data_IF_340865468651
#
_entry.id   IF_340865468651
#
_cell.length_a   1.000
_cell.length_b   1.000
_cell.length_c   1.000
_cell.angle_alpha   90.00
_cell.angle_beta   90.00
_cell.angle_gamma   90.00
#
_symmetry.space_group_name_H-M   'P 1'
#
loop_
_entity.id
_entity.type
_entity.pdbx_description
1 polymer ?
#
# COMPACT_ATOMS: atom_id res chain seq x y z
N UNK A 1 15.40 -11.19 -31.40
CA UNK A 1 15.55 -9.67 -31.17
C UNK A 1 16.18 -9.43 -32.98
N UNK A 2 15.41 -8.89 -33.73
CA UNK A 2 16.00 -8.16 -34.46
C UNK A 2 16.54 -6.52 -35.10
N UNK A 3 17.58 -6.38 -34.49
CA UNK A 3 18.60 -4.89 -34.52
C UNK A 3 17.83 -4.10 -35.36
N UNK A 4 16.99 -3.01 -34.91
CA UNK A 4 16.30 -1.87 -35.67
C UNK A 4 16.18 -0.44 -34.78
N UNK A 5 17.43 0.06 -34.54
CA UNK A 5 17.34 1.36 -34.31
C UNK A 5 16.63 2.82 -34.54
N UNK A 6 16.31 2.69 -35.79
CA UNK A 6 14.77 3.13 -36.14
C UNK A 6 13.71 3.24 -35.62
N UNK A 7 13.47 2.31 -35.22
CA UNK A 7 12.46 1.50 -34.07
C UNK A 7 12.32 1.67 -32.67
N UNK A 8 14.02 1.54 -32.28
CA UNK A 8 13.52 1.66 -31.04
C UNK A 8 14.24 2.26 -30.09
N UNK A 9 15.10 2.80 -31.10
CA UNK A 9 15.94 4.21 -30.26
C UNK A 9 15.12 5.45 -30.75
N UNK A 10 14.72 6.05 -29.60
CA UNK A 10 13.52 6.94 -29.48
C UNK A 10 14.46 8.24 -29.09
N UNK A 11 15.45 8.38 -30.06
CA UNK A 11 16.19 10.06 -30.24
C UNK A 11 14.93 10.64 -31.18
N UNK A 12 14.86 12.38 -31.01
CA UNK A 12 13.73 12.91 -31.99
C UNK A 12 13.55 12.78 -32.72
N UNK A 13 14.37 12.54 -33.91
CA UNK A 13 14.09 11.95 -35.53
C UNK A 13 13.37 10.81 -35.59
N UNK A 14 13.87 9.71 -34.78
CA UNK A 14 13.01 8.96 -34.75
C UNK A 14 11.32 8.67 -34.21
N UNK A 15 11.77 9.54 -33.17
CA UNK A 15 10.05 9.51 -32.04
C UNK A 15 9.16 9.99 -32.98
N UNK A 16 9.45 11.04 -34.27
CA UNK A 16 8.72 12.50 -35.32
C UNK A 16 7.97 10.75 -35.74
N UNK A 17 8.88 10.35 -36.57
CA UNK A 17 8.22 9.14 -37.70
C UNK A 17 7.61 7.78 -36.74
N UNK A 18 8.07 7.45 -35.75
CA UNK A 18 7.43 6.23 -34.95
C UNK A 18 6.18 6.94 -34.25
N UNK A 19 5.78 8.03 -34.32
CA UNK A 19 4.50 8.77 -33.24
C UNK A 19 3.58 8.68 -34.88
N UNK A 20 3.70 9.19 -35.91
CA UNK A 20 2.95 8.28 -37.10
C UNK A 20 2.41 7.36 -37.11
N UNK A 21 3.45 6.14 -37.03
CA UNK A 21 3.36 4.74 -36.71
C UNK A 21 2.31 4.27 -35.59
N UNK A 22 2.49 5.39 -34.64
CA UNK A 22 1.29 5.12 -32.99
C UNK A 22 0.44 5.34 -33.29
N UNK A 23 -0.08 6.48 -34.31
CA UNK A 23 -1.10 7.11 -34.89
C UNK A 23 -2.20 6.42 -35.51
N UNK A 24 -1.19 5.71 -36.36
CA UNK A 24 -2.22 4.87 -37.42
C UNK A 24 -2.52 3.35 -37.08
N UNK A 25 -1.79 2.46 -36.02
CA UNK A 25 -1.53 1.73 -35.32
C UNK A 25 -3.22 1.98 -34.36
N UNK A 26 -3.26 2.99 -33.25
CA UNK A 26 -4.44 3.30 -32.61
C UNK A 26 -6.05 3.68 -33.61
N UNK A 27 -5.53 4.62 -34.79
CA UNK A 27 -6.54 4.37 -35.80
C UNK A 27 -7.39 3.04 -36.38
N UNK A 28 -6.18 1.99 -36.67
CA UNK A 28 -6.37 0.43 -37.09
C UNK A 28 -7.17 -0.22 -35.50
N UNK A 29 -6.42 0.03 -34.53
CA UNK A 29 -6.97 -0.82 -33.42
C UNK A 29 -8.74 -0.30 -33.30
N UNK A 30 -8.70 1.19 -33.25
CA UNK A 30 -9.69 1.70 -32.91
C UNK A 30 -11.72 0.72 -34.26
N UNK A 31 -10.50 0.69 -35.23
CA UNK A 31 -11.73 -0.01 -36.75
C UNK A 31 -12.05 -1.44 -36.12
N UNK A 32 -10.91 -2.05 -35.26
CA UNK A 32 -10.79 -3.62 -35.10
C UNK A 32 -11.28 -3.67 -33.98
N UNK A 33 -11.46 -2.76 -33.09
CA UNK A 33 -12.27 -2.87 -31.63
C UNK A 33 -13.56 -3.37 -31.81
N UNK A 34 -14.28 -2.80 -33.03
CA UNK A 34 -16.03 -2.78 -33.35
C UNK A 34 -16.10 -4.61 -33.83
N UNK A 35 -15.16 -5.27 -34.10
CA UNK A 35 -15.29 -6.53 -34.30
C UNK A 35 -14.27 -7.43 -33.05
N UNK A 36 -13.95 -6.76 -32.16
CA UNK A 36 -12.89 -7.43 -31.38
C UNK A 36 -13.80 -8.65 -30.12
N UNK A 37 -13.24 -9.86 -30.28
CA UNK A 37 -14.23 -11.11 -29.83
C UNK A 37 -14.30 -10.70 -28.10
N UNK A 38 -13.91 -9.61 -27.75
CA UNK A 38 -13.86 -9.84 -25.96
C UNK A 38 -15.27 -8.61 -26.34
N UNK A 39 -15.35 -7.58 -26.71
CA UNK A 39 -16.44 -6.98 -26.89
C UNK A 39 -17.79 -7.98 -27.11
N UNK A 40 -18.73 -7.72 -26.21
CA UNK A 40 -20.16 -8.48 -26.37
C UNK A 40 -21.31 -7.90 -26.30
N UNK A 41 -22.18 -8.26 -27.39
CA UNK A 41 -23.59 -7.98 -27.49
C UNK A 41 -24.50 -9.08 -27.15
N UNK A 42 -24.94 -8.48 -25.78
CA UNK A 42 -26.17 -9.75 -25.90
C UNK A 42 -27.97 -8.75 -25.59
N UNK A 43 -28.75 -9.05 -26.49
CA UNK A 43 -30.17 -8.73 -26.77
C UNK A 43 -31.14 -9.27 -26.21
N UNK A 44 -31.70 -8.95 -25.08
CA UNK A 44 -33.19 -9.50 -24.71
C UNK A 44 -34.19 -8.44 -24.99
N UNK A 45 -34.40 -7.54 -23.54
CA UNK A 45 -35.28 -7.04 -23.09
C UNK A 45 -34.60 -5.46 -23.84
N UNK A 46 -35.51 -4.74 -24.95
CA UNK A 46 -34.94 -3.70 -25.42
C UNK A 46 -34.84 -2.36 -25.04
N UNK A 47 -36.01 -2.24 -24.21
CA UNK A 47 -36.45 -0.93 -23.35
C UNK A 47 -34.80 -0.24 -22.35
N UNK A 48 -34.04 -1.39 -21.87
CA UNK A 48 -33.13 -0.96 -21.16
C UNK A 48 -31.50 -1.41 -21.78
N UNK A 49 -30.32 -0.69 -22.17
CA UNK A 49 -29.39 -1.05 -22.59
C UNK A 49 -28.36 -0.37 -21.98
N UNK A 50 -27.74 -2.15 -21.16
CA UNK A 50 -26.33 -1.55 -19.91
C UNK A 50 -25.04 -1.59 -20.81
N UNK A 51 -24.33 -0.42 -20.84
CA UNK A 51 -22.96 -0.85 -21.34
C UNK A 51 -22.20 -0.69 -20.20
N UNK A 52 -20.92 -1.65 -20.42
CA UNK A 52 -20.27 -2.35 -18.77
C UNK A 52 -18.96 -2.68 -19.48
N UNK A 53 -18.21 -2.88 -18.37
CA UNK A 53 -16.76 -3.13 -18.74
C UNK A 53 -16.44 -4.21 -17.37
N UNK A 54 -15.54 -5.15 -17.40
CA UNK A 54 -14.89 -6.09 -16.14
C UNK A 54 -16.13 -6.64 -15.18
N UNK A 55 -16.31 -6.32 -14.34
CA UNK A 55 -17.14 -7.13 -13.11
C UNK A 55 -18.36 -6.58 -12.98
N UNK A 56 -18.48 -4.89 -13.54
CA UNK A 56 -19.74 -4.60 -13.91
C UNK A 56 -20.68 -5.14 -14.48
N UNK A 57 -19.82 -6.00 -15.60
CA UNK A 57 -21.23 -7.12 -16.75
C UNK A 57 -21.76 -7.75 -15.54
N UNK A 58 -21.00 -9.25 -15.14
CA UNK A 58 -21.74 -9.69 -14.23
C UNK A 58 -22.91 -9.38 -13.02
N UNK A 59 -22.31 -8.17 -12.09
CA UNK A 59 -23.05 -7.32 -11.44
C UNK A 59 -24.31 -6.88 -11.93
N UNK A 60 -24.31 -6.46 -13.16
CA UNK A 60 -25.66 -5.92 -14.07
C UNK A 60 -26.43 -7.08 -14.80
N UNK A 61 -25.49 -8.20 -14.74
CA UNK A 61 -26.65 -9.31 -15.09
C UNK A 61 -27.16 -9.76 -14.34
N UNK A 62 -26.87 -10.09 -12.87
CA UNK A 62 -27.46 -10.41 -11.64
C UNK A 62 -28.68 -9.23 -11.33
N UNK A 63 -28.34 -8.45 -11.47
CA UNK A 63 -29.73 -7.13 -11.08
C UNK A 63 -30.95 -7.19 -12.05
N UNK A 64 -30.79 -7.61 -13.45
CA UNK A 64 -31.27 -6.96 -14.51
C UNK A 64 -31.78 -8.38 -15.75
N UNK A 65 -31.28 -9.21 -15.46
CA UNK A 65 -31.15 -10.98 -15.98
C UNK A 65 -31.29 -10.17 -17.59
N UNK A 66 -32.40 -10.98 -17.75
CA UNK A 66 -33.38 -10.57 -19.14
C UNK A 66 -34.05 -9.61 -19.44
N UNK A 67 -34.38 -9.04 -18.44
CA UNK A 67 -34.95 -7.26 -18.43
C UNK A 67 -33.82 -6.62 -18.85
N UNK A 68 -32.96 -6.61 -19.62
CA UNK A 68 -32.34 -5.64 -20.27
C UNK A 68 -30.79 -6.29 -21.19
N UNK A 69 -30.67 -5.43 -21.99
CA UNK A 69 -29.78 -5.98 -22.97
C UNK A 69 -28.52 -5.20 -23.00
N UNK A 70 -27.04 -6.14 -23.17
CA UNK A 70 -26.18 -5.69 -22.64
C UNK A 70 -24.87 -5.22 -23.87
N UNK A 71 -24.10 -4.51 -23.72
CA UNK A 71 -23.14 -3.98 -24.26
C UNK A 71 -22.07 -4.51 -23.07
N UNK A 72 -21.06 -5.34 -22.97
CA UNK A 72 -19.78 -6.09 -22.41
C UNK A 72 -18.42 -5.25 -23.17
N UNK A 73 -17.96 -4.53 -22.91
CA UNK A 73 -16.55 -3.78 -23.45
C UNK A 73 -15.53 -4.61 -23.08
N UNK A 74 -14.90 -5.33 -23.37
CA UNK A 74 -13.92 -5.79 -23.04
C UNK A 74 -12.32 -5.37 -23.27
N UNK A 75 -12.24 -4.51 -24.96
CA UNK A 75 -10.87 -3.74 -24.81
C UNK A 75 -11.91 -2.07 -24.42
N UNK A 76 -11.43 -1.54 -23.93
CA UNK A 76 -12.00 -0.31 -23.25
C UNK A 76 -11.02 1.07 -23.46
N UNK A 77 -10.00 0.95 -24.77
CA UNK A 77 -9.00 2.00 -25.21
C UNK A 77 -7.97 1.57 -26.59
N UNK A 78 -8.47 1.64 -27.36
CA UNK A 78 -9.81 2.82 -27.75
C UNK A 78 -10.90 2.26 -27.86
N UNK A 79 -12.53 3.26 -27.17
CA UNK A 79 -13.57 1.83 -27.30
C UNK A 79 -14.30 1.96 -28.85
N UNK A 80 -15.21 1.02 -28.89
CA UNK A 80 -15.94 0.46 -30.39
C UNK A 80 -16.95 1.21 -30.21
N UNK A 81 -16.70 2.88 -31.14
CA UNK A 81 -17.63 3.37 -31.46
C UNK A 81 -18.50 2.97 -32.03
N UNK A 82 -18.29 2.21 -33.25
CA UNK A 82 -19.51 1.41 -34.07
C UNK A 82 -20.39 0.84 -33.46
N UNK A 83 -19.94 -0.14 -32.76
CA UNK A 83 -20.52 -1.08 -31.75
C UNK A 83 -21.54 -0.30 -30.67
N UNK A 84 -20.97 0.69 -30.21
CA UNK A 84 -21.58 1.36 -29.12
C UNK A 84 -22.69 1.89 -30.01
N UNK A 85 -22.37 2.55 -31.06
CA UNK A 85 -23.80 4.06 -31.50
C UNK A 85 -24.38 2.49 -32.24
N UNK A 86 -24.16 1.18 -32.33
CA UNK A 86 -25.35 0.65 -33.21
C UNK A 86 -26.09 -0.43 -32.18
N UNK A 87 -25.35 -0.61 -30.94
CA UNK A 87 -26.35 -1.26 -29.70
C UNK A 87 -27.16 -0.01 -29.27
N UNK A 88 -27.05 1.02 -29.19
CA UNK A 88 -27.63 2.56 -28.63
C UNK A 88 -28.58 2.42 -29.56
N UNK A 89 -28.27 2.12 -30.32
CA UNK A 89 -29.65 2.44 -31.50
C UNK A 89 -30.77 1.83 -31.30
N UNK A 90 -30.46 0.28 -30.44
CA UNK A 90 -31.06 -0.58 -30.84
C UNK A 90 -31.97 -0.87 -29.13
N UNK A 91 -32.28 0.50 -28.41
CA UNK A 91 -32.53 0.41 -26.99
C UNK A 91 -32.71 1.78 -26.62
N UNK A 92 -34.07 1.51 -25.91
CA UNK A 92 -34.75 3.19 -25.87
C UNK A 92 -33.72 3.65 -24.98
N UNK A 93 -33.55 2.98 -23.67
CA UNK A 93 -32.94 3.74 -22.46
C UNK A 93 -31.27 3.20 -22.41
N UNK A 94 -30.42 4.24 -22.63
CA UNK A 94 -29.09 3.44 -22.00
C UNK A 94 -28.31 4.25 -20.87
N UNK A 95 -27.59 3.37 -20.18
CA UNK A 95 -27.01 3.25 -18.70
C UNK A 95 -25.70 2.68 -18.80
N UNK A 96 -24.92 3.36 -18.50
CA UNK A 96 -23.58 2.98 -18.11
C UNK A 96 -22.85 3.01 -17.00
N UNK A 97 -22.57 1.42 -16.91
CA UNK A 97 -22.16 1.05 -15.39
C UNK A 97 -20.69 0.88 -15.26
N UNK A 98 -20.09 1.72 -14.84
CA UNK A 98 -18.56 1.57 -14.38
C UNK A 98 -18.45 2.51 -13.12
N UNK A 99 -17.30 1.84 -12.81
CA UNK A 99 -16.90 2.54 -11.13
C UNK A 99 -15.83 3.25 -11.33
N UNK A 100 -16.61 4.01 -10.37
CA UNK A 100 -14.69 5.42 -9.82
C UNK A 100 -15.58 6.21 -11.49
N UNK A 101 -13.99 6.79 -12.23
CA UNK A 101 -14.56 8.13 -12.81
C UNK A 101 -15.18 7.16 -13.88
N UNK A 102 -16.09 8.74 -14.64
CA UNK A 102 -16.71 8.55 -15.83
C UNK A 102 -16.07 8.41 -16.92
N UNK A 103 -15.78 7.12 -17.17
CA UNK A 103 -14.61 7.29 -18.90
C UNK A 103 -15.76 6.87 -20.14
N UNK A 104 -16.33 5.82 -19.93
CA UNK A 104 -17.22 5.01 -20.84
C UNK A 104 -18.27 6.04 -20.87
N UNK A 105 -18.78 6.83 -20.07
CA UNK A 105 -19.94 7.67 -20.02
C UNK A 105 -19.76 8.99 -20.86
N UNK A 106 -18.75 9.44 -20.28
CA UNK A 106 -17.82 10.55 -21.09
C UNK A 106 -18.01 10.14 -22.47
N UNK A 107 -17.19 9.18 -23.07
CA UNK A 107 -16.70 9.13 -24.15
C UNK A 107 -18.42 8.87 -24.92
N UNK A 108 -19.22 8.22 -24.40
CA UNK A 108 -20.80 8.13 -25.08
C UNK A 108 -21.63 9.36 -25.09
N UNK A 109 -21.39 10.42 -24.38
CA UNK A 109 -21.88 11.39 -24.60
C UNK A 109 -21.07 12.20 -25.29
N UNK A 110 -19.85 12.33 -25.28
CA UNK A 110 -19.17 13.18 -26.59
C UNK A 110 -19.45 12.37 -27.75
N UNK A 111 -19.76 10.79 -28.33
CA UNK A 111 -20.34 10.60 -29.47
C UNK A 111 -21.68 11.42 -29.52
N UNK A 112 -22.32 12.26 -28.74
CA UNK A 112 -23.72 12.78 -29.22
C UNK A 112 -24.95 11.51 -28.49
N UNK A 113 -24.92 10.74 -27.77
CA UNK A 113 -25.57 9.41 -27.59
C UNK A 113 -26.22 10.15 -25.99
N UNK A 114 -27.21 10.15 -25.70
CA UNK A 114 -27.94 10.53 -24.57
C UNK A 114 -27.70 9.11 -23.18
N UNK A 115 -27.19 9.53 -22.44
CA UNK A 115 -27.03 7.62 -21.76
C UNK A 115 -27.12 8.15 -20.07
N UNK A 116 -27.88 7.49 -19.25
CA UNK A 116 -27.43 7.67 -17.47
C UNK A 116 -26.18 7.28 -17.49
N UNK A 117 -25.33 7.64 -16.44
CA UNK A 117 -24.28 6.77 -15.55
C UNK A 117 -23.94 7.44 -14.08
N UNK A 118 -23.26 8.08 -14.25
CA UNK A 118 -22.84 8.96 -13.13
C UNK A 118 -24.10 10.09 -12.30
N UNK A 119 -24.87 10.49 -12.97
CA UNK A 119 -26.28 10.90 -12.43
C UNK A 119 -27.16 9.94 -11.54
N UNK A 120 -26.87 8.58 -11.40
CA UNK A 120 -27.78 7.39 -11.13
C UNK A 120 -26.80 6.58 -9.69
N UNK A 121 -25.55 6.46 -10.51
CA UNK A 121 -24.45 5.59 -9.73
C UNK A 121 -23.56 6.00 -8.99
N UNK A 122 -23.36 5.93 -7.88
CA UNK A 122 -22.34 6.89 -7.11
C UNK A 122 -20.66 7.00 -7.85
N UNK A 123 -19.77 7.81 -7.56
CA UNK A 123 -18.25 7.95 -7.99
C UNK A 123 -17.46 7.27 -7.01
N UNK A 124 -18.00 7.12 -5.69
CA UNK A 124 -17.08 6.33 -4.41
C UNK A 124 -17.74 5.08 -4.73
N UNK A 125 -16.21 4.29 -4.34
CA UNK A 125 -16.72 2.70 -3.83
C UNK A 125 -16.43 1.96 -5.18
N UNK A 126 -16.10 0.84 -4.99
CA UNK A 126 -16.51 -0.68 -5.63
C UNK A 126 -18.42 -0.78 -5.34
N UNK A 127 -18.61 -1.21 -6.82
CA UNK A 127 -20.13 -1.83 -7.00
C UNK A 127 -20.42 -3.16 -6.40
N UNK A 128 -21.83 -3.12 -6.18
CA UNK A 128 -21.86 -4.92 -5.94
C UNK A 128 -23.79 -4.39 -6.44
N UNK A 129 -24.05 -5.79 -7.12
CA UNK A 129 -25.62 -5.84 -7.63
C UNK A 129 -26.33 -5.23 -6.47
N UNK A 130 -26.69 -5.06 -5.14
CA UNK A 130 -27.59 -4.48 -4.45
C UNK A 130 -27.21 -2.81 -4.93
N UNK A 131 -26.07 -1.94 -4.96
CA UNK A 131 -26.01 -0.52 -5.07
C UNK A 131 -26.27 -0.60 -6.43
N UNK A 132 -26.35 -0.81 -7.30
CA UNK A 132 -26.81 -0.93 -8.92
C UNK A 132 -28.41 -1.11 -9.17
N UNK A 133 -29.00 -2.10 -8.19
CA UNK A 133 -30.42 -2.48 -8.57
C UNK A 133 -30.74 -1.20 -7.25
N UNK A 134 -29.98 -0.53 -6.36
CA UNK A 134 -30.80 0.42 -5.26
C UNK A 134 -30.93 1.52 -6.35
N UNK A 135 -29.65 1.97 -6.97
CA UNK A 135 -29.67 3.37 -7.58
C UNK A 135 -30.09 3.13 -9.30
N UNK A 136 -30.95 2.10 -9.50
CA UNK A 136 -31.58 1.79 -10.92
C UNK A 136 -32.58 1.83 -10.53
N UNK A 137 -33.27 1.00 -10.04
CA UNK A 137 -34.40 0.00 -9.37
C UNK A 137 -35.19 0.76 -8.66
N UNK A 138 -34.59 1.61 -7.41
CA UNK A 138 -34.86 1.63 -6.03
C UNK A 138 -35.06 0.92 -5.13
N UNK A 139 -34.98 -0.41 -5.28
CA UNK A 139 -34.99 -1.69 -5.14
C UNK A 139 -33.88 -1.67 -3.54
N UNK A 140 -34.52 -1.76 -1.84
CA UNK A 140 -33.35 -1.37 -0.94
C UNK A 140 -33.03 -3.16 -0.54
N UNK A 141 -31.40 -3.23 -0.51
CA UNK A 141 -31.28 -4.16 -0.19
C UNK A 141 -31.70 -4.75 0.91
N UNK A 142 -32.13 -6.43 1.02
CA UNK A 142 -32.45 -7.50 2.30
C UNK A 142 -30.69 -7.43 2.88
N UNK A 143 -30.76 -6.72 3.67
CA UNK A 143 -29.52 -7.57 4.88
C UNK A 143 -29.81 -8.46 5.93
N UNK A 144 -29.46 -9.44 6.36
CA UNK A 144 -29.34 -9.78 7.49
C UNK A 144 -28.99 -8.76 8.58
N UNK A 145 -29.29 -8.74 9.29
CA UNK A 145 -28.73 -8.12 10.41
C UNK A 145 -28.58 -8.54 11.40
N UNK A 146 -27.76 -8.74 12.00
CA UNK A 146 -26.98 -8.81 13.74
C UNK A 146 -27.98 -7.65 14.23
N UNK A 147 -27.90 -8.53 15.92
CA UNK A 147 -28.49 -7.54 17.17
C UNK A 147 -27.29 -7.34 17.48
N UNK A 148 -26.20 -7.66 17.24
CA UNK A 148 -24.63 -7.47 17.98
C UNK A 148 -23.84 -6.71 17.32
N UNK A 149 -23.06 -5.47 17.65
CA UNK A 149 -22.22 -4.97 17.31
C UNK A 149 -20.77 -5.69 16.68
N UNK A 150 -21.01 -5.79 15.91
CA UNK A 150 -19.64 -6.57 15.06
C UNK A 150 -18.33 -5.54 15.21
N UNK A 151 -17.33 -5.61 16.17
CA UNK A 151 -16.44 -4.50 16.08
C UNK A 151 -15.89 -4.71 14.65
N UNK A 152 -15.27 -3.59 14.69
CA UNK A 152 -14.16 -2.74 13.19
C UNK A 152 -12.80 -3.62 13.62
N UNK A 153 -12.25 -4.82 12.39
CA UNK A 153 -11.43 -5.28 12.95
C UNK A 153 -9.95 -4.59 11.66
N UNK A 154 -9.48 -3.41 11.79
CA UNK A 154 -9.02 -2.89 10.97
C UNK A 154 -7.25 -3.77 10.91
N UNK A 155 -6.56 -3.67 9.90
CA UNK A 155 -5.15 -4.45 9.83
C UNK A 155 -4.31 -3.66 11.08
N UNK A 156 -3.49 -4.44 11.34
CA UNK A 156 -3.12 -4.08 12.49
C UNK A 156 -1.34 -5.10 11.71
N UNK A 157 -0.01 -4.06 13.28
CA UNK A 157 0.95 -5.57 13.03
C UNK A 157 1.06 -6.24 13.66
N UNK A 158 1.64 -7.65 13.21
CA UNK A 158 1.58 -8.82 13.66
C UNK A 158 2.30 -8.64 15.12
N UNK A 159 1.99 -10.27 16.06
CA UNK A 159 2.80 -10.01 17.54
C UNK A 159 4.03 -9.94 17.35
N UNK A 160 4.88 -9.18 17.78
CA UNK A 160 6.55 -9.20 17.27
C UNK A 160 7.25 -9.14 15.97
N UNK A 161 6.07 -7.97 15.79
CA UNK A 161 6.65 -7.30 14.63
C UNK A 161 7.58 -6.45 15.02
N UNK A 162 9.05 -6.55 14.31
CA UNK A 162 10.28 -5.70 14.81
C UNK A 162 9.87 -4.35 14.33
N UNK A 163 8.87 -3.79 14.06
CA UNK A 163 8.56 -2.34 13.67
C UNK A 163 7.82 -1.67 14.52
N UNK A 164 7.41 -2.29 15.57
CA UNK A 164 6.72 -1.97 17.02
C UNK A 164 7.66 -0.66 17.33
N UNK A 165 8.86 -1.16 18.06
CA UNK A 165 9.77 -0.80 18.37
C UNK A 165 10.08 0.63 18.48
N UNK A 166 10.28 0.87 16.73
CA UNK A 166 10.87 1.78 15.86
C UNK A 166 9.77 2.59 16.22
N UNK A 167 8.51 2.36 15.87
CA UNK A 167 7.22 3.61 15.82
C UNK A 167 7.03 3.97 17.10
N UNK A 168 7.12 2.80 17.97
CA UNK A 168 6.74 3.57 19.50
C UNK A 168 7.87 4.53 19.62
N UNK A 169 9.34 4.78 19.60
CA UNK A 169 10.26 5.56 19.78
C UNK A 169 9.94 7.03 18.91
N UNK A 170 9.66 6.95 17.97
CA UNK A 170 9.31 7.88 17.42
C UNK A 170 7.72 8.61 18.10
N UNK A 171 7.35 7.92 18.20
CA UNK A 171 5.96 9.11 18.98
C UNK A 171 6.39 9.34 20.21
N UNK A 172 7.30 8.74 20.79
CA UNK A 172 7.73 9.25 22.22
C UNK A 172 8.53 10.36 21.81
N UNK A 173 9.47 10.30 20.93
CA UNK A 173 10.14 11.64 20.44
C UNK A 173 9.18 12.65 19.62
N UNK A 174 7.99 12.84 19.40
CA UNK A 174 7.29 13.63 19.01
C UNK A 174 7.71 14.06 17.08
N UNK A 175 8.31 13.62 16.37
CA UNK A 175 8.92 13.53 15.35
C UNK A 175 8.15 14.04 14.39
N UNK A 176 8.13 14.64 12.80
CA UNK A 176 7.70 14.10 12.09
C UNK A 176 8.43 13.46 11.38
N UNK A 177 6.82 12.13 10.57
CA UNK A 177 7.63 11.04 10.20
C UNK A 177 6.96 11.24 8.50
N UNK A 178 7.96 11.31 7.56
CA UNK A 178 7.59 11.08 6.21
C UNK A 178 7.72 9.80 6.25
N UNK A 179 6.61 8.57 5.74
CA UNK A 179 6.53 7.66 6.07
C UNK A 179 6.79 6.59 4.11
N UNK A 180 6.88 5.54 4.21
CA UNK A 180 6.36 4.95 2.94
C UNK A 180 5.83 3.79 3.07
N UNK A 181 5.11 2.44 1.59
CA UNK A 181 4.22 1.82 1.49
C UNK A 181 4.92 0.62 1.89
N UNK A 182 4.51 -0.34 3.28
CA UNK A 182 4.58 -1.69 3.63
C UNK A 182 4.07 -1.89 4.98
N UNK A 183 4.70 -3.02 5.18
CA UNK A 183 4.33 -3.15 6.80
C UNK A 183 3.98 -1.88 7.60
N UNK A 184 5.27 -1.47 7.82
CA UNK A 184 5.21 -0.03 8.41
C UNK A 184 4.29 0.98 8.40
N UNK A 185 3.90 0.92 7.37
CA UNK A 185 2.84 2.25 7.56
C UNK A 185 1.68 1.76 8.23
N UNK A 186 1.50 0.93 8.61
CA UNK A 186 0.57 0.65 10.02
C UNK A 186 1.34 1.12 11.12
N UNK A 187 2.20 1.69 11.18
CA UNK A 187 2.80 2.93 12.41
C UNK A 187 2.05 3.92 12.23
N UNK A 188 1.02 4.24 11.60
CA UNK A 188 0.23 5.36 11.09
C UNK A 188 -0.98 5.17 12.78
N UNK A 189 -1.70 3.68 12.70
CA UNK A 189 -2.44 3.37 13.25
C UNK A 189 -2.40 3.42 14.55
N UNK A 190 -3.16 3.41 15.64
CA UNK A 190 -3.21 3.29 16.84
C UNK A 190 -3.35 2.25 17.42
N UNK A 191 -2.09 2.18 19.05
CA UNK A 191 -2.14 3.17 19.82
C UNK A 191 -0.32 3.69 19.11
N UNK A 192 -0.05 3.55 18.39
CA UNK A 192 1.25 4.15 17.70
C UNK A 192 1.11 5.63 16.73
N UNK A 193 0.65 5.70 16.32
CA UNK A 193 0.02 6.83 15.21
C UNK A 193 1.64 7.67 15.24
N UNK A 194 2.37 6.97 14.42
CA UNK A 194 3.76 7.71 14.04
C UNK A 194 4.29 7.83 12.90
N UNK A 195 3.25 7.78 12.07
CA UNK A 195 3.38 8.24 10.88
C UNK A 195 2.70 9.47 10.08
N UNK A 196 3.18 10.45 9.97
CA UNK A 196 2.36 11.65 9.48
C UNK A 196 2.04 11.65 8.02
N UNK A 197 3.07 10.85 7.10
CA UNK A 197 2.44 10.87 5.53
C UNK A 197 2.84 9.71 4.98
N UNK A 198 2.34 9.05 3.78
CA UNK A 198 2.76 8.12 2.71
C UNK A 198 2.01 8.51 1.47
N UNK A 199 2.95 8.89 0.58
CA UNK A 199 2.64 8.91 -0.97
C UNK A 199 2.36 7.73 -1.51
N UNK A 200 3.96 6.99 -2.23
CA UNK A 200 4.22 6.10 -2.76
C UNK A 200 5.47 5.50 -2.41
N UNK A 201 5.68 4.08 -2.95
CA UNK A 201 6.43 3.34 -2.66
C UNK A 201 8.00 4.08 -2.94
N UNK A 202 8.77 4.69 -2.03
CA UNK A 202 10.11 5.17 -2.24
C UNK A 202 9.67 6.84 -1.95
N UNK A 203 8.80 7.38 -1.45
CA UNK A 203 8.66 9.24 -2.18
C UNK A 203 8.90 9.34 -0.24
N UNK A 204 9.00 8.40 0.28
CA UNK A 204 9.46 8.90 1.57
C UNK A 204 10.52 9.66 1.83
N UNK A 205 11.35 9.75 1.40
CA UNK A 205 13.09 9.67 1.28
C UNK A 205 12.94 11.42 0.55
N UNK A 206 12.51 11.43 -0.71
CA UNK A 206 12.20 12.65 -1.72
C UNK A 206 11.36 13.70 -1.18
N UNK A 207 10.12 12.92 -1.08
CA UNK A 207 9.44 14.01 0.38
C UNK A 207 9.91 14.52 1.55
N UNK A 208 10.04 13.97 2.53
CA UNK A 208 10.79 14.91 3.22
C UNK A 208 12.29 15.83 3.01
N UNK A 209 13.00 15.31 1.65
CA UNK A 209 13.90 16.28 1.74
C UNK A 209 13.01 18.04 0.63
N UNK A 210 12.03 17.67 -0.11
CA UNK A 210 11.17 18.44 -0.52
C UNK A 210 10.46 19.28 0.73
N UNK A 211 10.29 18.73 1.50
CA UNK A 211 9.99 19.64 3.01
C UNK A 211 10.30 20.44 3.40
N UNK A 212 11.76 20.11 3.86
CA UNK A 212 13.08 20.10 4.13
C UNK A 212 13.35 21.74 3.33
N UNK A 213 13.73 21.66 2.70
CA UNK A 213 14.08 22.59 1.54
C UNK A 213 13.07 23.67 1.36
N UNK A 214 11.68 23.36 1.45
CA UNK A 214 10.31 24.34 1.56
C UNK A 214 10.85 25.34 2.35
N UNK A 215 11.00 24.59 3.74
CA UNK A 215 11.01 25.55 4.77
C UNK A 215 9.53 24.90 5.83
N UNK A 216 8.85 23.81 5.14
CA UNK A 216 7.41 23.57 5.82
C UNK A 216 7.70 22.35 6.71
N UNK A 217 8.67 22.37 7.29
CA UNK A 217 9.28 21.21 8.36
C UNK A 217 10.78 21.16 8.95
N UNK A 218 10.99 21.85 10.55
CA UNK A 218 12.74 21.43 10.83
C UNK A 218 13.36 20.20 10.65
N UNK A 219 13.84 20.05 9.80
CA UNK A 219 15.03 18.77 9.69
C UNK A 219 15.49 17.95 10.63
N UNK A 220 15.71 18.69 12.11
CA UNK A 220 16.15 17.99 13.46
C UNK A 220 15.18 17.54 13.76
N UNK A 221 13.75 17.61 13.69
CA UNK A 221 12.70 17.21 14.33
C UNK A 221 11.79 16.33 13.07
N UNK A 222 12.17 16.00 12.13
CA UNK A 222 11.50 15.00 10.97
C UNK A 222 12.40 13.52 10.39
N UNK A 223 11.77 12.69 10.46
CA UNK A 223 12.73 11.74 9.86
C UNK A 223 11.47 11.45 8.02
N UNK A 224 12.53 10.72 7.59
CA UNK A 224 12.20 9.60 6.57
C UNK A 224 12.12 7.99 6.83
N UNK A 225 10.93 7.45 6.76
CA UNK A 225 11.15 6.07 7.26
C UNK A 225 10.88 5.13 5.92
N UNK A 226 11.61 3.96 5.87
CA UNK A 226 11.55 3.17 4.22
C UNK A 226 11.86 1.74 4.69
N UNK A 227 11.27 0.92 4.33
CA UNK A 227 11.84 -0.17 4.25
C UNK A 227 13.06 -1.07 3.51
N UNK A 228 13.72 -2.04 3.37
CA UNK A 228 14.66 -2.39 3.27
C UNK A 228 14.41 -3.22 1.52
N UNK A 229 13.40 -3.38 1.42
CA UNK A 229 13.01 -3.61 0.09
C UNK A 229 12.27 -2.54 -0.94
N UNK A 230 12.02 -1.51 -0.23
CA UNK A 230 11.61 -0.02 -0.76
C UNK A 230 12.51 0.80 -0.88
N UNK A 231 13.28 0.69 -0.10
CA UNK A 231 14.66 1.36 -0.25
C UNK A 231 15.98 0.80 -1.29
N UNK A 232 15.92 -0.23 -1.69
CA UNK A 232 16.84 -0.82 -3.00
C UNK A 232 15.89 -0.71 -4.06
N UNK A 233 14.19 -0.88 -4.38
CA UNK A 233 14.10 -1.03 -5.25
C UNK A 233 13.82 0.92 -5.78
N UNK A 234 13.01 1.70 -4.88
CA UNK A 234 13.62 3.32 -5.33
C UNK A 234 14.18 4.02 -4.04
N UNK A 235 14.49 3.67 -3.33
CA UNK A 235 14.63 4.81 -2.11
C UNK A 235 16.06 5.40 -1.84
N UNK A 236 17.04 4.57 -2.76
CA UNK A 236 18.32 4.97 -2.68
C UNK A 236 18.68 6.17 -3.66
N UNK A 237 18.12 6.06 -5.00
CA UNK A 237 18.15 7.64 -5.64
C UNK A 237 18.03 8.55 -5.01
N UNK A 238 16.81 8.51 -4.35
CA UNK A 238 16.22 9.75 -3.44
C UNK A 238 17.41 9.94 -1.83
N UNK A 239 18.28 8.79 -1.88
CA UNK A 239 19.44 9.56 -0.65
C UNK A 239 20.65 9.71 -0.99
N UNK A 240 20.77 9.28 -2.42
CA UNK A 240 21.78 10.13 -2.83
C UNK A 240 21.36 11.53 -3.64
N UNK A 241 20.32 12.03 -4.08
CA UNK A 241 19.46 13.21 -3.92
C UNK A 241 19.67 14.22 -2.84
N UNK A 242 19.56 13.71 -1.52
CA UNK A 242 19.84 14.36 -0.70
C UNK A 242 21.60 14.58 -0.31
N UNK A 243 22.01 13.46 -0.46
CA UNK A 243 23.48 13.38 0.20
C UNK A 243 24.02 14.92 -0.90
N UNK A 244 24.28 14.73 -2.49
CA UNK A 244 24.63 15.48 -3.19
C UNK A 244 23.66 17.12 -3.35
N UNK A 245 22.75 17.58 -2.37
CA UNK A 245 22.21 18.18 -2.59
C UNK A 245 22.45 19.26 -1.03
N UNK A 246 23.48 18.32 0.13
CA UNK A 246 23.56 18.40 1.21
C UNK A 246 22.46 18.86 2.12
N UNK A 247 22.25 17.99 1.99
CA UNK A 247 20.44 17.98 3.01
C UNK A 247 21.06 17.49 4.34
N UNK A 248 20.52 18.25 5.25
CA UNK A 248 20.43 17.93 6.86
C UNK A 248 18.87 17.16 7.22
N UNK A 249 19.44 16.02 7.15
CA UNK A 249 18.21 15.03 7.19
C UNK A 249 18.15 13.60 7.77
N UNK A 250 17.87 12.74 8.63
CA UNK A 250 17.57 11.79 8.93
C UNK A 250 16.57 10.71 8.91
N UNK A 251 17.58 9.69 7.50
CA UNK A 251 16.99 8.19 6.79
C UNK A 251 16.76 7.33 7.50
N UNK A 252 15.72 6.54 8.28
CA UNK A 252 15.60 5.37 9.43
C UNK A 252 14.98 4.33 8.33
N UNK A 253 16.26 3.47 7.71
CA UNK A 253 15.91 2.33 6.81
C UNK A 253 15.47 1.11 7.89
N UNK A 254 14.01 0.24 7.69
CA UNK A 254 13.72 -0.33 8.55
C UNK A 254 13.73 -2.17 7.83
N UNK A 255 14.73 -2.63 8.03
CA UNK A 255 15.18 -3.48 7.55
C UNK A 255 14.44 -5.10 8.32
N UNK A 256 13.63 -5.46 7.51
CA UNK A 256 13.16 -6.87 8.33
C UNK A 256 13.50 -7.86 7.36
N UNK A 257 14.33 -8.00 6.76
CA UNK A 257 15.05 -8.94 6.01
C UNK A 257 13.96 -9.91 4.91
N UNK A 258 12.94 -9.17 4.36
CA UNK A 258 12.06 -9.69 3.54
C UNK A 258 10.66 -8.42 2.85
N UNK A 259 10.07 -8.82 2.09
CA UNK A 259 8.94 -8.02 1.68
C UNK A 259 8.13 -8.76 2.05
N UNK A 260 7.18 -8.08 3.24
CA UNK A 260 6.91 -8.80 3.60
C UNK A 260 5.31 -8.76 3.52
N UNK A 261 4.58 -7.21 3.24
CA UNK A 261 3.18 -7.03 3.29
C UNK A 261 2.45 -7.70 1.32
N UNK A 262 3.48 -7.87 1.25
CA UNK A 262 2.86 -8.14 -0.63
C UNK A 262 3.08 -10.18 -0.46
N UNK A 263 3.03 -10.87 0.80
CA UNK A 263 3.59 -12.06 0.72
C UNK A 263 4.61 -12.74 0.64
N UNK A 264 5.97 -12.07 1.35
CA UNK A 264 7.28 -12.69 1.76
C UNK A 264 8.23 -12.73 0.37
N UNK A 265 8.16 -12.01 -0.51
CA UNK A 265 8.94 -11.73 -1.79
C UNK A 265 10.44 -11.79 -1.16
N UNK A 266 11.67 -12.28 -1.79
CA UNK A 266 12.73 -11.92 -1.84
C UNK A 266 12.98 -10.73 -2.47
N UNK A 267 14.04 -10.36 -2.01
CA UNK A 267 14.59 -8.90 -2.48
C UNK A 267 15.91 -8.70 -2.43
N UNK A 268 16.85 -7.67 -3.15
CA UNK A 268 18.12 -7.67 -3.27
C UNK A 268 18.90 -7.96 -2.10
N UNK A 269 18.33 -7.44 -0.71
CA UNK A 269 19.33 -7.46 0.86
C UNK A 269 19.16 -8.63 1.45
N UNK A 270 18.10 -9.68 1.19
CA UNK A 270 18.21 -11.03 1.54
C UNK A 270 18.42 -11.61 1.10
N UNK A 271 19.78 -12.00 -0.05
CA UNK A 271 20.78 -12.90 -0.13
C UNK A 271 20.28 -14.23 -0.88
N UNK A 272 19.09 -13.86 -1.47
CA UNK A 272 17.83 -15.21 -2.13
C UNK A 272 17.56 -14.44 -3.71
N UNK A 273 17.66 -15.14 -4.72
CA UNK A 273 16.97 -14.65 -6.03
C UNK A 273 15.47 -14.72 -5.64
N UNK A 274 14.62 -14.76 -6.54
CA UNK A 274 12.93 -14.65 -6.97
C UNK A 274 12.77 -15.88 -6.74
N UNK A 275 13.53 -17.14 -6.81
CA UNK A 275 13.51 -18.78 -7.38
C UNK A 275 13.76 -19.16 -5.94
N UNK A 276 14.24 -18.42 -5.12
CA UNK A 276 15.01 -19.17 -3.48
C UNK A 276 16.86 -19.12 -4.16
N UNK A 277 17.36 -19.16 -4.90
CA UNK A 277 18.72 -19.77 -4.96
C UNK A 277 19.51 -18.89 -4.46
N UNK A 278 20.35 -19.34 -3.86
CA UNK A 278 21.49 -17.95 -2.69
C UNK A 278 22.12 -17.45 -3.83
N UNK A 279 22.14 -15.90 -3.73
CA UNK A 279 22.91 -14.87 -4.22
C UNK A 279 23.36 -14.16 -3.44
N UNK A 280 24.54 -12.77 -3.87
CA UNK A 280 25.01 -11.82 -3.19
C UNK A 280 23.83 -10.77 -2.52
N UNK A 281 24.37 -11.34 -1.33
CA UNK A 281 23.68 -10.32 -0.62
C UNK A 281 24.15 -8.81 -0.63
N UNK A 282 22.63 -8.16 -1.26
CA UNK A 282 23.52 -6.08 -0.99
C UNK A 282 23.41 -5.52 0.42
N UNK A 283 24.35 -5.12 0.44
CA UNK A 283 24.61 -4.66 2.05
C UNK A 283 24.03 -2.86 2.20
N UNK A 284 22.78 -2.73 2.89
CA UNK A 284 22.40 -1.79 2.47
C UNK A 284 23.82 -0.58 2.88
N UNK A 285 24.60 -0.70 4.16
CA UNK A 285 25.41 -0.05 4.86
C UNK A 285 26.78 0.55 3.96
N UNK A 286 26.97 -0.25 2.93
CA UNK A 286 27.92 -0.37 2.02
C UNK A 286 27.21 0.57 0.74
N UNK A 287 26.13 0.98 0.37
CA UNK A 287 25.48 1.79 -0.42
C UNK A 287 25.34 3.38 0.41
N UNK A 288 25.19 3.07 1.55
CA UNK A 288 25.26 4.94 2.11
C UNK A 288 26.57 4.92 2.50
N UNK A 289 27.50 3.94 2.86
CA UNK A 289 29.09 4.53 2.80
C UNK A 289 29.55 5.09 1.55
N UNK A 290 29.16 4.24 0.28
CA UNK A 290 29.47 4.81 -1.21
C UNK A 290 29.09 6.11 -1.45
N UNK A 291 27.72 6.44 -0.72
CA UNK A 291 27.28 7.53 -1.04
C UNK A 291 28.04 8.91 -0.04
N UNK A 292 29.38 7.92 0.93
CA UNK A 292 29.86 9.01 1.70
C UNK A 292 29.10 9.72 2.98
N UNK A 293 27.85 8.86 3.38
CA UNK A 293 27.16 9.18 4.38
C UNK A 293 28.36 8.74 5.93
N UNK A 294 28.64 9.46 6.73
CA UNK A 294 29.24 9.40 7.61
C UNK A 294 28.90 8.63 8.80
N UNK A 295 27.49 9.52 8.89
CA UNK A 295 26.70 8.77 10.43
C UNK A 295 25.99 7.68 9.59
N UNK A 296 26.43 6.64 10.07
CA UNK A 296 25.37 4.87 9.47
C UNK A 296 24.97 4.44 10.91
N UNK A 297 24.17 4.27 11.32
CA UNK A 297 24.07 3.13 12.51
C UNK A 297 22.86 1.78 12.20
N UNK A 298 23.87 0.98 12.46
CA UNK A 298 23.13 -0.51 12.36
C UNK A 298 22.01 -0.85 14.37
N UNK A 299 20.71 -0.52 14.08
CA UNK A 299 20.24 -0.74 15.63
C UNK A 299 19.08 -1.56 15.72
N UNK A 300 18.84 -2.92 16.68
CA UNK A 300 18.10 -3.74 16.61
C UNK A 300 16.22 -2.61 17.41
N UNK A 301 15.41 -2.44 16.53
CA UNK A 301 14.33 -1.63 16.92
C UNK A 301 13.90 -1.99 18.29
N UNK A 302 14.15 -3.77 18.94
CA UNK A 302 13.65 -3.64 19.85
C UNK A 302 14.30 -3.06 21.54
N UNK A 303 15.31 -2.66 20.79
CA UNK A 303 17.02 -1.88 21.96
C UNK A 303 16.11 -1.13 21.88
N UNK A 304 14.75 -0.65 22.66
CA UNK A 304 14.28 1.24 22.56
C UNK A 304 15.09 2.07 23.09
N UNK A 305 15.51 1.81 24.47
CA UNK A 305 17.47 3.20 24.77
C UNK A 305 17.86 2.99 23.60
N UNK A 306 18.53 2.31 23.32
CA UNK A 306 20.07 2.30 21.97
C UNK A 306 19.05 3.06 20.46
N UNK A 307 18.19 2.98 20.55
CA UNK A 307 17.32 3.11 18.99
C UNK A 307 16.87 4.40 19.36
N UNK A 308 16.87 4.92 20.46
CA UNK A 308 15.97 6.67 21.32
C UNK A 308 17.13 7.37 20.87
N UNK A 309 18.67 6.74 21.70
CA UNK A 309 19.75 7.70 21.53
C UNK A 309 20.44 7.68 20.18
N UNK A 310 20.02 7.08 19.61
CA UNK A 310 20.67 6.57 17.85
C UNK A 310 19.92 7.97 17.19
N UNK A 311 18.77 7.79 17.54
CA UNK A 311 17.65 8.80 17.02
C UNK A 311 18.02 10.38 17.28
N UNK A 312 18.01 10.71 18.33
CA UNK A 312 18.87 11.35 19.06
C UNK A 312 19.77 11.92 18.23
N UNK A 313 20.81 11.49 18.64
CA UNK A 313 21.78 11.72 18.22
C UNK A 313 21.88 12.38 16.36
N UNK A 314 21.55 11.14 15.44
CA UNK A 314 21.39 11.45 14.52
C UNK A 314 20.65 12.95 13.97
N UNK A 315 19.69 13.08 14.24
CA UNK A 315 18.65 14.22 14.55
C UNK A 315 19.64 15.59 14.91
N UNK A 316 20.27 15.39 15.72
CA UNK A 316 21.37 16.51 16.07
C UNK A 316 22.51 17.10 15.11
N UNK A 317 22.78 16.10 14.03
CA UNK A 317 23.70 16.53 13.22
C UNK A 317 23.69 17.26 12.05
N UNK A 318 24.37 17.72 11.55
CA UNK A 318 23.93 19.20 10.40
C UNK A 318 24.53 18.33 9.13
N UNK A 319 24.53 17.15 8.67
CA UNK A 319 24.32 16.27 7.41
C UNK A 319 23.23 15.47 7.34
N UNK A 320 23.65 14.41 6.52
CA UNK A 320 22.38 13.14 6.22
C UNK A 320 22.96 12.18 7.29
N UNK A 321 22.31 12.13 8.23
CA UNK A 321 22.02 10.37 8.42
C UNK A 321 21.42 9.51 8.33
N UNK A 322 21.41 7.85 8.53
CA UNK A 322 21.46 6.53 8.45
C UNK A 322 20.79 5.74 9.48
N UNK A 323 20.06 5.50 9.97
CA UNK A 323 19.58 4.03 10.85
C UNK A 323 19.32 3.29 9.97
N UNK A 324 19.72 2.50 10.02
CA UNK A 324 19.29 0.92 9.55
C UNK A 324 19.00 -0.11 10.84
N UNK A 325 16.80 0.28 11.08
CA UNK A 325 16.84 -0.75 12.40
C UNK A 325 16.40 -1.73 11.62
N UNK A 326 17.80 -2.72 12.32
CA UNK A 326 17.41 -4.20 11.62
C UNK A 326 17.18 -5.42 12.45
N UNK A 327 16.21 -5.78 12.32
CA UNK A 327 15.68 -6.77 12.96
C UNK A 327 14.66 -7.70 12.21
N UNK A 328 14.85 -9.21 11.77
CA UNK A 328 14.50 -10.19 11.00
C UNK A 328 12.86 -9.85 11.27
N UNK A 329 12.07 -10.48 10.30
CA UNK A 329 10.46 -10.57 10.22
C UNK A 329 10.44 -11.73 10.99
N UNK A 330 9.33 -11.49 12.04
CA UNK A 330 8.89 -12.85 12.94
C UNK A 330 8.32 -13.77 12.46
N UNK A 331 7.90 -13.36 10.89
CA UNK A 331 7.61 -14.90 10.19
C UNK A 331 8.25 -15.49 9.46
N UNK A 332 9.26 -15.28 9.36
CA UNK A 332 10.33 -16.34 8.80
C UNK A 332 10.21 -17.11 9.40
N UNK A 333 10.82 -18.39 8.99
CA UNK A 333 11.11 -19.63 8.85
C UNK A 333 12.31 -19.68 10.01
N UNK A 334 13.26 -18.92 10.07
CA UNK A 334 14.62 -18.52 10.31
C UNK A 334 14.38 -18.38 11.55
N UNK A 335 13.06 -17.71 12.42
CA UNK A 335 12.97 -16.92 13.38
C UNK A 335 12.38 -17.72 14.40
N UNK A 336 13.46 -18.30 15.35
CA UNK A 336 13.17 -19.31 16.86
C UNK A 336 11.80 -18.44 17.44
N UNK A 337 10.74 -19.36 17.88
CA UNK A 337 9.77 -18.69 18.78
C UNK A 337 9.27 -19.65 19.53
N UNK A 338 10.81 -20.27 20.24
CA UNK A 338 10.83 -21.74 21.45
C UNK A 338 10.18 -20.80 22.78
N UNK A 339 9.81 -19.13 23.09
CA UNK A 339 9.45 -18.93 24.15
C UNK A 339 8.24 -17.62 23.77
N UNK A 340 7.49 -17.76 25.02
CA UNK A 340 6.21 -16.90 25.24
C UNK A 340 6.58 -15.74 26.43
N UNK A 341 5.45 -15.03 26.50
CA UNK A 341 5.70 -14.08 27.97
C UNK A 341 4.08 -14.77 28.20
N UNK A 342 4.32 -14.68 30.02
CA UNK A 342 3.34 -14.46 30.55
C UNK A 342 3.22 -13.03 31.77
N UNK A 343 1.99 -12.85 32.15
CA UNK A 343 1.83 -11.39 33.19
C UNK A 343 1.81 -11.97 34.85
N UNK A 344 2.60 -11.86 35.84
CA UNK A 344 2.39 -11.70 37.23
C UNK A 344 1.03 -10.70 37.92
N UNK A 345 0.02 -11.20 37.76
CA UNK A 345 -1.05 -10.67 38.51
C UNK A 345 -0.56 -9.84 39.57
N UNK A 346 -0.13 -9.89 40.23
CA UNK A 346 0.86 -9.57 41.97
C UNK A 346 1.23 -8.68 41.86
N UNK A 347 2.37 -8.76 41.07
CA UNK A 347 3.46 -7.39 40.58
C UNK A 347 2.32 -6.51 39.22
N UNK A 348 1.59 -6.62 38.72
CA UNK A 348 1.08 -5.99 37.53
C UNK A 348 0.46 -4.34 38.53
N UNK A 349 0.41 -3.64 38.08
CA UNK A 349 -0.20 -2.17 38.40
C UNK A 349 -1.00 -1.72 37.75
N UNK A 350 -1.71 -2.48 36.28
CA UNK A 350 -2.59 -1.90 35.61
C UNK A 350 -2.11 -0.42 34.45
N UNK A 351 -0.90 -0.05 35.01
CA UNK A 351 -1.04 1.11 34.38
C UNK A 351 -0.60 1.09 32.71
N UNK A 352 -1.10 -0.14 32.04
CA UNK A 352 -0.86 0.38 30.44
C UNK A 352 0.16 0.35 29.76
N UNK A 353 1.58 0.41 30.14
CA UNK A 353 2.80 0.89 29.59
C UNK A 353 2.77 -0.10 28.33
N UNK A 354 2.60 -1.23 28.45
CA UNK A 354 2.74 -2.52 27.79
C UNK A 354 1.96 -2.71 26.48
N UNK A 355 0.73 -1.87 26.78
CA UNK A 355 -0.54 -1.22 25.79
C UNK A 355 -0.14 -0.36 24.42
N UNK A 356 1.24 0.31 24.67
CA UNK A 356 1.51 1.54 24.01
C UNK A 356 2.32 1.02 22.51
N UNK A 357 2.79 -0.30 23.05
CA UNK A 357 3.51 -0.54 21.66
C UNK A 357 2.34 -1.38 20.77
N UNK A 358 0.80 -1.52 21.07
CA UNK A 358 0.51 -1.96 19.91
C UNK A 358 0.32 -3.54 19.81
N UNK A 359 0.71 -4.11 20.92
CA UNK A 359 0.86 -5.39 20.66
C UNK A 359 -0.66 -6.29 20.33
N UNK A 360 -1.21 -7.08 19.45
CA UNK A 360 -2.68 -8.07 19.45
C UNK A 360 -2.51 -9.26 20.47
N UNK A 361 -1.06 -9.89 21.06
CA UNK A 361 -1.25 -10.70 22.03
C UNK A 361 -1.38 -10.28 23.43
N UNK A 362 -1.59 -8.83 23.63
CA UNK A 362 -1.83 -7.71 24.88
C UNK A 362 -3.20 -6.95 24.93
N UNK A 363 -3.72 -7.63 25.88
CA UNK A 363 -5.15 -7.35 26.11
C UNK A 363 -5.14 -6.77 27.81
N UNK A 364 -5.81 -5.83 28.14
CA UNK A 364 -5.86 -5.04 29.23
C UNK A 364 -7.10 -5.81 30.41
N UNK A 365 -7.36 -6.49 31.46
CA UNK A 365 -8.64 -6.64 32.13
C UNK A 365 -9.07 -5.75 33.27
N UNK A 366 -9.74 -6.34 33.88
CA UNK A 366 -9.80 -5.80 35.17
C UNK A 366 -8.90 -5.95 35.94
N UNK A 367 -8.10 -7.78 35.76
CA UNK A 367 -7.08 -7.53 36.82
C UNK A 367 -5.69 -7.38 36.46
N UNK A 368 -5.83 -7.00 35.24
CA UNK A 368 -4.42 -6.28 34.74
C UNK A 368 -3.78 -6.81 33.19
N UNK A 369 -2.94 -6.91 32.93
CA UNK A 369 -2.40 -7.12 31.42
C UNK A 369 -2.75 -8.79 31.24
N UNK A 370 -3.19 -9.35 30.33
CA UNK A 370 -2.95 -10.25 30.18
C UNK A 370 -2.43 -10.66 28.69
N UNK A 371 -1.77 -11.62 28.51
CA UNK A 371 -0.72 -12.08 27.40
C UNK A 371 -1.01 -13.62 26.74
N UNK A 372 -2.07 -13.29 25.69
CA UNK A 372 -2.14 -14.64 24.77
C UNK A 372 -0.75 -15.45 24.57
N UNK A 373 -0.83 -16.76 24.78
CA UNK A 373 0.38 -17.44 24.59
C UNK A 373 0.37 -17.70 23.38
N UNK A 374 -0.66 -17.87 22.17
CA UNK A 374 -0.79 -18.88 21.23
C UNK A 374 -0.22 -17.32 20.28
N UNK A 375 -0.64 -16.28 20.26
CA UNK A 375 -0.02 -15.19 20.17
C UNK A 375 1.44 -14.72 20.30
N UNK A 376 1.60 -14.69 21.32
CA UNK A 376 3.12 -13.95 21.61
C UNK A 376 4.33 -14.78 21.24
N UNK A 377 5.07 -14.19 20.58
CA UNK A 377 6.21 -14.56 20.20
C UNK A 377 7.37 -14.80 20.62
N UNK A 378 7.67 -14.13 21.60
CA UNK A 378 8.39 -14.16 22.69
C UNK A 378 9.59 -12.63 22.57
N UNK A 379 9.21 -11.50 21.20
CA UNK A 379 10.31 -10.59 21.26
C UNK A 379 10.61 -9.44 22.07
N UNK A 380 9.83 -9.76 23.56
CA UNK A 380 10.31 -8.74 24.08
C UNK A 380 10.49 -7.69 24.46
N UNK A 381 9.67 -7.00 23.64
CA UNK A 381 9.30 -5.55 23.92
C UNK A 381 8.18 -5.15 24.88
N UNK A 382 7.70 -6.24 25.46
CA UNK A 382 6.81 -5.27 26.22
C UNK A 382 7.16 -5.92 27.77
N UNK A 383 8.17 -6.71 27.97
CA UNK A 383 9.20 -6.85 28.72
C UNK A 383 9.94 -5.26 29.24
N UNK A 384 10.46 -5.21 28.04
CA UNK A 384 11.11 -3.48 28.38
C UNK A 384 10.67 -2.56 28.23
N UNK A 385 9.01 -2.31 28.50
CA UNK A 385 8.05 -1.41 28.83
C UNK A 385 7.93 -1.55 30.12
N UNK A 386 8.09 -2.62 30.81
CA UNK A 386 7.16 -3.04 32.47
C UNK A 386 8.15 -2.58 33.26
N UNK A 387 7.82 -1.12 33.85
CA UNK A 387 8.82 -0.48 35.35
C UNK A 387 8.59 -1.54 36.49
N UNK A 388 8.14 -2.79 36.35
CA UNK A 388 7.68 -3.48 37.29
C UNK A 388 7.84 -4.61 37.58
N UNK A 389 8.19 -4.89 36.12
CA UNK A 389 9.01 -6.81 35.88
C UNK A 389 8.17 -7.61 36.30
N UNK A 390 6.88 -7.05 35.64
CA UNK A 390 5.94 -8.19 36.00
C UNK A 390 5.63 -9.06 34.39
N UNK A 391 6.52 -9.10 33.74
CA UNK A 391 6.24 -9.93 32.62
C UNK A 391 7.40 -11.35 32.52
N UNK A 392 6.61 -12.58 32.87
CA UNK A 392 7.52 -13.71 33.08
C UNK A 392 8.15 -14.21 31.76
N UNK A 393 8.80 -14.98 31.76
CA UNK A 393 9.23 -15.84 29.73
C UNK A 393 8.62 -17.40 31.01
N UNK A 394 8.17 -17.82 29.44
CA UNK A 394 8.29 -19.09 29.28
C UNK A 394 8.56 -19.74 28.62
N UNK A 395 9.08 -21.33 28.60
CA UNK A 395 9.26 -22.09 27.04
C UNK A 395 8.09 -22.87 26.38
N UNK A 396 8.48 -22.69 25.31
CA UNK A 396 7.45 -23.81 24.88
C UNK A 396 7.79 -25.18 24.53
#
# INVERSE_FOLDING_TARGET
YEKNPAKYVMAPANAIKRHVVVEKRFSDMAAWADSCPFNKTEYHDTKLGIICAGSTYVYSKEVFGDNASYLKIGLVNPLPDNLIRDFCSKVERVIVVEELDPIIETHVKAMGIKCDGKNLLPVLSEFSQEIIAKCVNGTEPKFVSLDEDIPVRPPVMCPGCPHRGLFFVLKKLGVTVSGDIGCYTLGSAPPLCAVDSTLCMGASISGLHGMNKCGGIDPKKSVAVIGDSTFAHSGVTGLMNMVYNKAVSTVIISDNSITGMTGHQQNPTTGKTLKGETTYQIKIEKICEAFGIKDVKIIDPNEIKLLEAGIKDSLGRDEVSVIIARRPCVLLKEVKKDKYFTVNSDKCRKCGACMKIGCPAISMTENGAVIDETLCTGCELCEKMCAFGCMEVKSR
#
